data_IF_568230321216
#
_entry.id   IF_568230321216
#
_cell.length_a   1.000
_cell.length_b   1.000
_cell.length_c   1.000
_cell.angle_alpha   90.00
_cell.angle_beta   90.00
_cell.angle_gamma   90.00
#
_symmetry.space_group_name_H-M   'P 1'
#
loop_
_entity.id
_entity.type
_entity.pdbx_description
1 polymer ?
#
# COMPACT_ATOMS: atom_id res chain seq x y z
N UNK A 1 -2.59 13.14 -8.59
CA UNK A 1 -2.40 13.68 -7.32
C UNK A 1 -1.49 14.25 -6.99
N UNK A 2 -0.19 14.39 -7.83
CA UNK A 2 1.12 15.42 -7.36
C UNK A 2 0.74 16.53 -8.05
N UNK A 3 -0.43 16.64 -8.91
CA UNK A 3 -0.77 17.87 -9.59
C UNK A 3 -1.75 19.10 -8.85
N UNK A 4 -2.55 18.02 -7.94
CA UNK A 4 -3.45 18.56 -7.05
C UNK A 4 -2.86 18.97 -5.80
N UNK A 5 -1.95 18.38 -5.11
CA UNK A 5 -0.66 18.83 -4.03
C UNK A 5 -0.19 20.26 -4.91
N UNK A 6 0.11 20.66 -5.95
CA UNK A 6 0.57 21.44 -6.63
C UNK A 6 -0.01 22.52 -6.87
N UNK A 7 -1.80 22.07 -6.17
CA UNK A 7 -3.05 23.32 -6.50
C UNK A 7 -2.95 23.55 -5.04
N UNK A 8 -2.02 22.87 -4.04
CA UNK A 8 -2.26 23.35 -2.59
C UNK A 8 -4.18 22.66 -2.28
N UNK A 9 -4.11 21.26 -2.67
CA UNK A 9 -5.74 20.63 -2.20
C UNK A 9 -5.17 19.27 -1.61
N UNK A 10 -5.49 19.50 -0.30
CA UNK A 10 -5.14 18.31 0.79
C UNK A 10 -5.79 16.66 0.18
N UNK A 11 -5.22 15.57 0.23
CA UNK A 11 -5.55 14.66 -0.08
C UNK A 11 -5.25 13.58 0.78
N UNK A 12 -6.33 12.80 1.03
CA UNK A 12 -5.96 10.98 1.45
C UNK A 12 -5.88 10.37 0.24
N UNK A 13 -5.00 9.20 0.40
CA UNK A 13 -5.15 8.05 -0.43
C UNK A 13 -5.70 6.92 0.36
N UNK A 14 -6.82 6.11 -0.38
CA UNK A 14 -7.15 4.96 0.35
C UNK A 14 -7.16 4.02 -0.69
N UNK A 15 -5.89 3.26 -0.69
CA UNK A 15 -5.58 2.01 -1.92
C UNK A 15 -5.58 0.92 -1.24
N UNK A 16 -6.17 0.07 -2.40
CA UNK A 16 -6.30 -1.89 -2.02
C UNK A 16 -4.41 -2.23 -2.35
N UNK A 17 -4.75 -3.66 -2.41
CA UNK A 17 -3.40 -4.08 -2.91
C UNK A 17 -2.47 -5.07 -1.82
N UNK A 18 -2.50 -4.63 -0.92
CA UNK A 18 -1.63 -5.23 0.36
C UNK A 18 -1.53 -6.84 0.13
N UNK A 19 -2.89 -7.48 0.17
CA UNK A 19 -3.01 -8.86 -0.14
C UNK A 19 -2.33 -9.58 -1.19
N UNK A 20 -2.16 -8.60 -2.56
CA UNK A 20 -2.05 -8.77 -3.73
C UNK A 20 -0.15 -9.16 -3.53
N UNK A 21 0.14 -8.00 -3.17
CA UNK A 21 1.55 -7.57 -2.92
C UNK A 21 2.20 -9.03 -2.27
N UNK A 22 1.82 -9.07 -0.70
CA UNK A 22 1.92 -9.92 -0.14
C UNK A 22 1.73 -11.55 -0.91
N UNK A 23 1.13 -11.54 -1.43
CA UNK A 23 0.83 -13.34 -2.65
C UNK A 23 2.29 -13.26 -2.61
N UNK A 24 2.59 -12.22 -3.90
CA UNK A 24 3.90 -12.09 -4.32
C UNK A 24 5.07 -12.15 -4.03
N UNK A 25 4.95 -11.87 -2.52
CA UNK A 25 6.23 -12.24 -2.03
C UNK A 25 6.42 -13.22 -0.99
N UNK A 26 5.50 -13.97 -0.92
CA UNK A 26 5.00 -15.25 -0.46
C UNK A 26 5.36 -16.39 -1.24
N UNK A 27 5.20 -15.95 -2.42
CA UNK A 27 4.69 -16.88 -3.91
C UNK A 27 3.79 -17.28 -4.22
N UNK A 28 2.99 -17.02 -3.61
CA UNK A 28 1.22 -17.67 -3.77
C UNK A 28 1.02 -17.26 -5.01
N UNK A 29 0.79 -18.48 -5.77
CA UNK A 29 0.05 -18.15 -6.93
C UNK A 29 -1.23 -18.10 -7.38
N UNK A 30 -2.36 -18.67 -6.18
CA UNK A 30 -3.24 -18.71 -5.98
C UNK A 30 -3.86 -17.56 -4.78
N UNK A 31 -4.73 -16.76 -4.81
CA UNK A 31 -5.77 -16.16 -3.80
C UNK A 31 -5.97 -17.35 -2.17
N UNK A 32 -5.69 -17.42 -1.61
CA UNK A 32 -5.93 -17.69 -0.50
C UNK A 32 -7.39 -17.94 0.27
N UNK A 33 -7.86 -18.68 0.54
CA UNK A 33 -9.69 -18.55 1.31
C UNK A 33 -9.67 -18.38 2.49
N UNK A 34 -9.00 -19.10 3.21
CA UNK A 34 -8.81 -19.26 4.69
C UNK A 34 -8.25 -17.55 5.27
N UNK A 35 -8.90 -16.88 5.96
CA UNK A 35 -8.65 -15.37 7.24
C UNK A 35 -7.75 -14.97 7.45
N UNK A 36 -7.02 -16.22 7.63
CA UNK A 36 -5.73 -16.23 8.29
C UNK A 36 -4.54 -16.04 7.38
N UNK A 37 -4.71 -17.01 6.44
CA UNK A 37 -3.74 -16.88 4.66
C UNK A 37 -3.91 -15.15 4.74
N UNK A 38 -5.00 -14.84 4.70
CA UNK A 38 -5.51 -13.54 3.83
C UNK A 38 -4.81 -12.44 4.89
N UNK A 39 -5.07 -12.63 6.34
CA UNK A 39 -4.23 -11.71 6.90
C UNK A 39 -2.73 -11.60 7.08
N UNK A 40 -2.05 -12.47 6.92
CA UNK A 40 -1.17 -12.89 6.86
C UNK A 40 -0.38 -12.39 4.95
N UNK A 41 -1.14 -12.59 4.10
CA UNK A 41 -0.94 -12.13 3.05
C UNK A 41 -0.58 -9.99 2.98
N UNK A 42 -1.68 -9.89 3.66
CA UNK A 42 -2.16 -8.24 4.23
C UNK A 42 -0.96 -8.08 4.76
N UNK A 43 -0.33 -8.25 5.83
CA UNK A 43 0.40 -7.47 6.54
C UNK A 43 1.76 -7.97 6.11
N UNK A 44 2.17 -8.93 5.70
CA UNK A 44 3.69 -8.66 4.72
C UNK A 44 3.61 -8.14 3.57
N UNK A 45 2.63 -7.68 2.74
CA UNK A 45 2.36 -6.83 1.27
C UNK A 45 2.28 -5.55 1.85
N UNK A 46 1.46 -5.20 3.02
CA UNK A 46 1.44 -4.01 3.44
C UNK A 46 2.62 -2.91 3.70
N UNK A 47 3.73 -3.46 4.08
CA UNK A 47 5.18 -2.91 4.40
C UNK A 47 5.18 -2.58 2.22
N UNK A 48 5.09 -3.17 1.64
CA UNK A 48 5.49 -3.01 0.01
C UNK A 48 5.05 -1.87 -0.40
N UNK A 49 3.32 -2.68 0.00
CA UNK A 49 2.18 -1.08 -0.82
C UNK A 49 3.23 0.22 -0.57
N UNK A 50 3.17 0.45 0.97
CA UNK A 50 3.98 1.49 1.24
C UNK A 50 4.71 2.20 1.29
N UNK A 51 6.11 1.32 1.26
CA UNK A 51 7.33 1.74 0.20
C UNK A 51 7.41 2.06 -1.14
N UNK A 52 6.44 1.40 -1.79
CA UNK A 52 6.32 1.74 -3.29
C UNK A 52 5.66 3.13 -3.13
N UNK A 53 4.74 3.41 -2.11
CA UNK A 53 4.23 4.94 -2.47
C UNK A 53 5.28 5.93 -1.96
N UNK A 54 5.83 5.53 -1.00
CA UNK A 54 6.87 6.54 -0.48
C UNK A 54 8.17 6.50 -0.93
N UNK A 55 8.63 5.93 -1.66
CA UNK A 55 9.68 6.17 -2.83
C UNK A 55 9.11 6.72 -4.27
N UNK A 56 7.77 6.88 -4.55
CA UNK A 56 6.83 7.02 -5.67
C UNK A 56 7.69 8.86 -5.19
N UNK A 57 6.61 9.24 -3.77
CA UNK A 57 6.04 10.56 -3.60
C UNK A 57 7.61 11.21 -3.58
N UNK A 58 8.50 10.69 -2.65
CA UNK A 58 9.66 10.88 -2.21
C UNK A 58 10.57 11.87 -3.46
N UNK A 59 10.48 11.17 -4.63
CA UNK A 59 11.06 11.40 -5.71
C UNK A 59 10.55 13.00 -5.93
N UNK A 60 9.28 13.05 -5.60
CA UNK A 60 8.91 14.68 -5.88
C UNK A 60 8.70 15.51 -4.68
N UNK A 61 9.64 15.39 -3.47
CA UNK A 61 9.42 16.04 -2.18
C UNK A 61 8.48 15.47 -1.55
N UNK A 62 7.63 15.41 -1.66
CA UNK A 62 6.18 14.65 -0.71
C UNK A 62 6.95 13.29 0.17
N UNK A 63 6.82 13.69 1.52
CA UNK A 63 6.44 12.41 2.49
C UNK A 63 5.44 12.06 2.13
N UNK A 64 4.61 10.55 2.80
CA UNK A 64 3.55 10.16 3.32
C UNK A 64 3.82 9.58 4.37
N UNK A 65 2.45 9.02 5.44
CA UNK A 65 1.97 8.41 6.53
C UNK A 65 1.29 7.49 6.11
N UNK A 66 1.45 6.46 6.56
CA UNK A 66 0.37 5.11 6.69
C UNK A 66 -0.24 5.18 8.30
N UNK A 67 -1.91 4.89 7.55
CA UNK A 67 -2.87 4.86 8.29
C UNK A 67 -3.21 3.62 8.19
N UNK A 68 -3.43 2.67 9.51
CA UNK A 68 -4.11 1.71 9.42
C UNK A 68 -5.46 1.82 10.57
N UNK A 69 -6.91 1.92 10.28
CA UNK A 69 -7.69 1.87 11.09
C UNK A 69 -8.42 0.37 11.14
N UNK A 70 -8.82 0.37 12.53
CA UNK A 70 -9.98 -0.72 12.85
C UNK A 70 -11.59 -1.09 12.43
#
# INVERSE_FOLDING_TARGET
ILALLARGVEIVLVSSGAVAEGMSRLGWKRRPANIHELQAAAAVGQMGLVQAYESRFQKYGHHTAQILLD
#
